data_IF_768640712667
#
_entry.id   IF_768640712667
#
_cell.length_a   1.000
_cell.length_b   1.000
_cell.length_c   1.000
_cell.angle_alpha   90.00
_cell.angle_beta   90.00
_cell.angle_gamma   90.00
#
_symmetry.space_group_name_H-M   'P 1'
#
loop_
_entity.id
_entity.type
_entity.pdbx_description
1 polymer ?
#
# COMPACT_ATOMS: atom_id res chain seq x y z
N UNK A 1 -9.17 -52.02 8.40
CA UNK A 1 -8.54 -51.22 8.89
C UNK A 1 -9.60 -49.85 9.07
N UNK A 2 -9.18 -48.95 9.59
CA UNK A 2 -10.15 -47.75 10.45
C UNK A 2 -10.31 -46.58 9.64
N UNK A 3 -11.73 -46.52 9.23
CA UNK A 3 -11.67 -45.42 8.13
C UNK A 3 -11.42 -44.24 8.71
N UNK A 4 -11.32 -43.66 10.29
CA UNK A 4 -10.24 -42.54 11.08
C UNK A 4 -9.08 -42.45 9.98
N UNK A 5 -8.23 -43.13 9.84
CA UNK A 5 -7.04 -42.70 9.01
C UNK A 5 -7.25 -42.33 7.57
N UNK A 6 -8.30 -42.77 6.57
CA UNK A 6 -9.04 -42.47 5.52
C UNK A 6 -9.74 -40.74 5.55
N UNK A 7 -10.06 -40.33 6.68
CA UNK A 7 -10.99 -38.96 7.39
C UNK A 7 -9.38 -38.23 7.65
N UNK A 8 -8.18 -38.67 8.40
CA UNK A 8 -6.96 -37.84 8.33
C UNK A 8 -6.04 -37.07 7.08
N UNK A 9 -6.50 -38.40 6.40
CA UNK A 9 -5.62 -37.97 5.19
C UNK A 9 -6.15 -36.78 4.42
N UNK A 10 -7.78 -36.76 4.26
CA UNK A 10 -8.49 -35.72 3.54
C UNK A 10 -8.70 -34.51 4.70
N UNK A 11 -8.64 -34.60 5.82
CA UNK A 11 -8.52 -33.20 6.44
C UNK A 11 -7.08 -32.93 6.05
N UNK A 12 -5.90 -33.29 6.24
CA UNK A 12 -4.57 -32.80 5.97
C UNK A 12 -4.51 -32.73 4.54
N UNK A 13 -5.01 -33.15 3.82
CA UNK A 13 -4.90 -32.52 2.19
C UNK A 13 -5.89 -31.00 2.25
N UNK A 14 -7.36 -31.04 3.05
CA UNK A 14 -7.82 -29.73 3.10
C UNK A 14 -6.88 -28.51 4.05
N UNK A 15 -6.38 -29.03 4.71
CA UNK A 15 -5.44 -28.19 5.44
C UNK A 15 -4.39 -27.13 4.43
N UNK A 16 -3.82 -28.19 3.71
CA UNK A 16 -3.15 -27.77 3.54
C UNK A 16 -3.20 -26.61 1.99
N UNK A 17 -4.60 -27.13 1.59
CA UNK A 17 -4.95 -26.36 0.37
C UNK A 17 -5.54 -24.84 0.95
N UNK A 18 -6.07 -24.75 2.34
CA UNK A 18 -6.68 -24.09 2.73
C UNK A 18 -5.52 -22.92 3.53
N UNK A 19 -3.84 -23.36 3.88
CA UNK A 19 -3.12 -22.79 3.88
C UNK A 19 -2.45 -22.25 2.66
N UNK A 20 -2.26 -22.90 1.32
CA UNK A 20 -1.99 -22.62 0.25
C UNK A 20 -2.69 -21.38 0.10
N UNK A 21 -3.98 -21.43 0.09
CA UNK A 21 -4.92 -20.55 -0.24
C UNK A 21 -5.28 -19.36 0.31
N UNK A 22 -5.03 -19.30 1.05
CA UNK A 22 -5.05 -18.23 2.56
C UNK A 22 -3.50 -17.24 2.06
N UNK A 23 -2.01 -18.31 1.98
CA UNK A 23 -1.30 -17.43 1.64
C UNK A 23 -1.13 -17.09 0.36
N UNK A 24 -1.58 -17.54 -1.03
CA UNK A 24 -2.03 -17.11 -2.50
C UNK A 24 -2.74 -15.63 -2.16
N UNK A 25 -3.95 -15.54 -1.68
CA UNK A 25 -4.73 -14.55 -0.99
C UNK A 25 -4.12 -13.28 -0.52
N UNK A 26 -3.27 -13.61 0.67
CA UNK A 26 -2.56 -12.82 1.64
C UNK A 26 -1.17 -12.35 0.54
N UNK A 27 -0.98 -12.88 -0.35
CA UNK A 27 0.66 -12.21 -1.25
C UNK A 27 -0.34 -11.53 -2.43
N UNK A 28 -1.35 -12.29 -2.92
CA UNK A 28 -2.22 -11.67 -3.79
C UNK A 28 -2.80 -10.25 -3.96
N UNK A 29 -3.00 -10.03 -2.44
CA UNK A 29 -3.80 -8.26 -2.15
C UNK A 29 -2.51 -7.71 -1.81
N UNK A 30 -1.42 -8.08 -1.41
CA UNK A 30 -0.60 -6.79 -1.38
C UNK A 30 0.70 -6.65 -2.49
N UNK A 31 0.28 -7.10 -3.63
CA UNK A 31 0.87 -7.59 -4.96
C UNK A 31 0.02 -6.50 -5.78
N UNK A 32 -1.18 -6.85 -5.74
CA UNK A 32 -2.63 -6.18 -6.58
C UNK A 32 -2.26 -4.08 -5.76
N UNK A 33 -2.42 -4.23 -4.77
CA UNK A 33 -2.36 -3.02 -4.04
C UNK A 33 -0.91 -2.08 -4.59
N UNK A 34 0.42 -2.60 -4.23
CA UNK A 34 1.88 -2.91 -4.35
C UNK A 34 1.46 -2.00 -6.51
N UNK A 35 0.92 -2.70 -6.93
CA UNK A 35 0.90 -2.58 -8.53
C UNK A 35 0.18 -1.61 -9.28
N UNK A 36 -0.90 -0.96 -8.40
CA UNK A 36 -1.87 -0.43 -8.30
C UNK A 36 -0.82 1.27 -7.74
N UNK A 37 -0.53 0.89 -6.69
CA UNK A 37 0.47 2.31 -6.39
C UNK A 37 2.01 2.28 -7.29
N UNK A 38 2.35 1.23 -8.12
CA UNK A 38 3.30 1.31 -8.88
C UNK A 38 2.62 2.16 -10.02
N UNK A 39 1.38 1.51 -10.68
CA UNK A 39 0.81 1.99 -12.09
C UNK A 39 0.56 3.48 -11.53
N UNK A 40 -0.10 3.96 -10.27
CA UNK A 40 -0.17 5.47 -9.94
C UNK A 40 0.87 6.04 -10.34
N UNK A 41 2.00 5.68 -10.21
CA UNK A 41 3.32 6.97 -9.90
C UNK A 41 4.25 6.75 -11.50
N UNK A 42 4.21 5.49 -12.23
CA UNK A 42 4.49 5.45 -13.86
C UNK A 42 3.55 6.52 -14.31
N UNK A 43 2.40 6.21 -14.64
CA UNK A 43 1.52 7.20 -15.20
C UNK A 43 1.51 8.23 -14.61
N UNK A 44 1.73 8.75 -13.70
CA UNK A 44 1.65 10.03 -13.56
C UNK A 44 0.87 11.00 -13.13
N UNK A 45 -0.07 10.41 -12.41
CA UNK A 45 -1.08 11.17 -12.20
C UNK A 45 -2.47 10.34 -13.09
N UNK A 46 -2.49 9.71 -14.39
CA UNK A 46 -3.27 9.64 -15.33
C UNK A 46 -4.70 8.34 -14.95
N UNK A 47 -3.87 7.57 -14.22
CA UNK A 47 -4.78 6.37 -13.28
C UNK A 47 -6.02 7.23 -12.40
N UNK A 48 -5.26 7.93 -11.51
CA UNK A 48 -6.09 8.59 -10.37
C UNK A 48 -7.22 9.87 -10.96
N UNK A 49 -6.73 10.83 -12.33
CA UNK A 49 -7.47 11.01 -13.24
C UNK A 49 -8.52 10.45 -13.78
N UNK A 50 -8.55 9.10 -14.40
CA UNK A 50 -9.19 8.39 -14.85
C UNK A 50 -10.47 7.94 -13.78
N UNK A 51 -9.58 7.55 -12.75
CA UNK A 51 -10.95 7.13 -11.86
C UNK A 51 -11.33 8.29 -11.10
N UNK A 52 -11.13 9.84 -10.92
CA UNK A 52 -11.53 11.00 -10.33
C UNK A 52 -12.95 11.39 -11.27
N UNK A 53 -12.46 11.47 -12.87
CA UNK A 53 -13.17 12.07 -13.79
C UNK A 53 -14.30 10.92 -14.38
N UNK A 54 -14.40 9.63 -13.77
CA UNK A 54 -15.02 8.58 -14.39
C UNK A 54 -16.49 8.86 -12.80
N UNK A 55 -15.96 9.00 -11.89
CA UNK A 55 -16.47 9.10 -10.12
C UNK A 55 -17.55 10.46 -11.10
N UNK A 56 -16.58 11.84 -11.03
CA UNK A 56 -17.69 12.52 -11.48
C UNK A 56 -18.65 13.11 -12.60
N UNK A 57 -17.93 12.05 -13.81
CA UNK A 57 -19.23 11.72 -14.68
C UNK A 57 -20.33 10.91 -14.24
N UNK A 58 -19.90 10.03 -13.47
CA UNK A 58 -21.18 9.10 -12.91
C UNK A 58 -22.30 9.65 -11.77
N UNK A 59 -21.62 11.12 -11.15
CA UNK A 59 -22.16 11.74 -10.43
C UNK A 59 -23.21 12.84 -10.91
N UNK A 60 -22.43 13.94 -12.37
CA UNK A 60 -22.81 14.99 -12.59
C UNK A 60 -23.37 14.82 -14.18
N UNK A 61 -23.44 13.89 -14.49
CA UNK A 61 -23.69 13.28 -16.31
C UNK A 61 -22.81 14.11 -17.38
N UNK A 62 -21.49 14.14 -16.99
CA UNK A 62 -20.74 15.13 -17.80
C UNK A 62 -20.73 15.01 -19.44
N UNK A 63 -20.98 15.65 -20.55
CA UNK A 63 -20.85 15.89 -21.46
C UNK A 63 -19.36 15.80 -21.88
N UNK A 64 -19.45 14.83 -23.16
CA UNK A 64 -18.04 14.87 -23.42
C UNK A 64 -17.23 16.47 -23.94
N UNK A 65 -17.67 17.81 -24.37
CA UNK A 65 -16.99 18.54 -24.18
C UNK A 65 -16.20 18.52 -22.69
N UNK A 66 -17.13 18.37 -21.46
CA UNK A 66 -16.61 19.05 -20.21
C UNK A 66 -15.83 18.16 -19.82
N UNK A 67 -15.74 16.37 -20.25
CA UNK A 67 -14.73 15.51 -19.56
C UNK A 67 -13.36 16.13 -20.47
N UNK A 68 -13.26 16.49 -21.85
CA UNK A 68 -11.90 16.69 -22.35
C UNK A 68 -11.44 18.25 -22.00
N UNK A 69 -12.10 19.06 -21.34
CA UNK A 69 -11.79 20.03 -20.57
C UNK A 69 -11.49 19.63 -18.95
N UNK A 70 -11.81 18.74 -18.62
CA UNK A 70 -11.59 18.42 -16.62
C UNK A 70 -10.45 17.68 -16.93
N UNK A 71 -10.53 16.19 -17.54
CA UNK A 71 -9.49 15.90 -17.73
C UNK A 71 -7.99 16.00 -17.81
N UNK A 72 -7.29 17.23 -18.32
CA UNK A 72 -6.00 17.67 -18.67
C UNK A 72 -5.85 18.27 -17.36
N UNK A 73 -6.79 19.35 -17.01
CA UNK A 73 -6.73 19.81 -15.70
C UNK A 73 -6.47 18.66 -13.86
N UNK A 74 -7.70 18.02 -14.35
CA UNK A 74 -6.95 16.92 -12.70
C UNK A 74 -6.01 16.46 -13.10
N UNK A 75 -5.28 15.84 -14.47
CA UNK A 75 -4.09 15.18 -14.48
C UNK A 75 -2.89 16.34 -14.03
N UNK A 76 -2.66 17.77 -14.47
CA UNK A 76 -1.79 18.26 -14.01
C UNK A 76 -1.90 18.72 -12.38
N UNK A 77 -3.32 18.89 -12.25
CA UNK A 77 -3.37 18.88 -10.34
C UNK A 77 -2.39 17.71 -9.49
N UNK A 78 -3.03 16.24 -10.49
CA UNK A 78 -2.05 15.18 -9.70
C UNK A 78 -0.72 15.22 -9.84
N UNK A 79 -0.12 15.89 -11.02
CA UNK A 79 1.31 15.63 -11.46
C UNK A 79 1.72 16.48 -10.56
N UNK A 80 1.33 17.99 -10.10
CA UNK A 80 1.98 19.03 -9.14
C UNK A 80 2.01 18.22 -7.70
N UNK A 81 1.01 17.89 -7.40
CA UNK A 81 0.96 17.18 -6.17
C UNK A 81 1.87 16.02 -5.95
N UNK A 82 2.32 15.04 -6.61
CA UNK A 82 3.27 14.16 -6.98
C UNK A 82 4.67 14.81 -6.44
N UNK A 83 4.68 16.09 -7.95
CA UNK A 83 6.08 16.70 -7.39
C UNK A 83 5.98 17.02 -5.98
N UNK A 84 5.35 18.21 -5.38
CA UNK A 84 5.32 18.52 -4.21
C UNK A 84 5.46 17.30 -2.68
N UNK A 85 4.67 16.21 -3.18
CA UNK A 85 5.48 15.27 -2.50
C UNK A 85 6.71 14.86 -2.49
N UNK A 86 7.86 14.68 -3.63
CA UNK A 86 8.47 14.46 -3.88
C UNK A 86 9.67 15.28 -2.93
N UNK A 87 9.22 16.50 -3.25
CA UNK A 87 9.97 17.65 -2.78
C UNK A 87 9.93 17.86 -0.66
N UNK A 88 9.03 17.60 -0.47
CA UNK A 88 8.39 17.16 1.17
C UNK A 88 9.05 15.77 1.89
N UNK A 89 8.42 14.63 1.06
CA UNK A 89 9.25 13.58 1.36
C UNK A 89 10.56 13.23 2.47
N UNK A 90 11.79 13.97 2.03
CA UNK A 90 13.02 13.77 2.36
C UNK A 90 12.97 14.94 3.77
N UNK A 91 12.61 15.03 3.87
CA UNK A 91 11.97 16.23 5.42
C UNK A 91 11.33 15.48 6.42
N UNK A 92 10.39 15.12 5.51
CA UNK A 92 9.10 14.23 6.48
C UNK A 92 10.43 12.80 6.89
N UNK A 93 10.97 12.56 5.92
CA UNK A 93 11.64 11.17 6.39
C UNK A 93 12.48 11.86 7.69
N UNK A 94 13.49 12.76 7.27
CA UNK A 94 14.04 13.60 8.60
C UNK A 94 13.28 12.85 9.24
N UNK A 95 12.37 14.18 9.81
CA UNK A 95 11.54 14.94 11.38
C UNK A 95 11.72 12.80 12.02
N UNK A 96 10.88 12.20 11.36
CA UNK A 96 10.98 10.71 11.75
C UNK A 96 11.95 9.98 12.05
N UNK A 97 13.43 10.09 11.71
CA UNK A 97 14.72 9.61 11.72
C UNK A 97 14.93 10.04 13.11
N UNK A 98 14.95 11.56 13.02
CA UNK A 98 15.41 12.09 14.04
C UNK A 98 14.41 11.90 15.44
N UNK A 99 12.88 11.41 15.37
CA UNK A 99 12.50 11.43 16.51
C UNK A 99 12.42 9.94 16.94
N UNK A 100 12.63 9.06 15.88
CA UNK A 100 13.40 7.82 16.13
C UNK A 100 14.31 7.79 16.80
N UNK A 101 15.19 8.51 17.24
CA UNK A 101 16.34 8.38 17.61
C UNK A 101 16.55 8.82 18.81
N UNK A 102 15.30 10.10 19.39
CA UNK A 102 15.19 10.61 20.60
C UNK A 102 14.36 9.39 21.36
N UNK A 103 13.81 8.61 20.61
CA UNK A 103 12.62 7.62 21.16
C UNK A 103 13.69 6.61 21.94
N UNK A 104 14.42 5.94 21.13
CA UNK A 104 15.51 4.80 21.55
C UNK A 104 16.29 5.80 22.03
N UNK A 105 16.64 6.94 22.57
CA UNK A 105 17.75 7.52 24.28
C UNK A 105 16.70 7.73 25.05
N UNK A 106 15.25 7.38 25.29
CA UNK A 106 14.52 6.85 26.09
C UNK A 106 13.94 5.80 26.76
N UNK A 107 14.70 4.65 25.98
CA UNK A 107 14.46 3.05 26.43
C UNK A 107 15.41 2.31 27.00
N UNK A 108 15.61 1.31 26.85
CA UNK A 108 16.53 0.73 27.98
C UNK A 108 16.93 -0.23 26.56
N UNK A 109 18.29 -0.38 26.79
CA UNK A 109 19.23 -1.41 25.61
C UNK A 109 18.30 -2.93 25.24
N UNK A 110 17.49 -3.61 25.83
CA UNK A 110 16.75 -4.34 25.76
C UNK A 110 15.56 -4.27 25.34
N UNK A 111 15.03 -3.26 25.13
CA UNK A 111 13.93 -2.53 24.31
C UNK A 111 14.50 -1.98 23.21
N UNK A 112 15.38 -1.13 23.26
CA UNK A 112 16.08 -0.79 21.72
C UNK A 112 16.39 -2.18 20.75
N UNK A 113 16.89 -2.94 21.22
CA UNK A 113 17.36 -4.76 20.89
C UNK A 113 15.71 -5.13 20.46
N UNK A 114 14.58 -5.03 21.40
CA UNK A 114 13.19 -5.69 21.33
C UNK A 114 12.53 -4.69 19.86
N UNK A 115 12.75 -3.37 20.11
CA UNK A 115 12.48 -2.80 18.80
C UNK A 115 12.88 -2.86 17.38
N UNK A 116 14.08 -3.35 17.54
CA UNK A 116 15.13 -3.36 16.31
C UNK A 116 14.28 -5.14 15.70
N UNK A 117 14.27 -5.76 16.44
CA UNK A 117 13.77 -7.05 16.02
C UNK A 117 12.84 -7.48 15.78
N UNK A 118 11.94 -6.55 16.33
CA UNK A 118 10.14 -6.46 15.68
C UNK A 118 10.04 -5.52 14.61
N UNK A 119 10.98 -4.61 14.21
CA UNK A 119 11.26 -3.41 13.10
C UNK A 119 9.41 -2.92 13.23
N UNK A 120 8.94 -2.23 14.57
CA UNK A 120 8.00 -1.90 14.86
C UNK A 120 7.88 0.01 14.46
N UNK A 121 9.54 0.06 14.42
CA UNK A 121 10.39 1.29 14.12
C UNK A 121 9.75 1.74 12.61
N UNK A 122 9.55 0.71 11.80
CA UNK A 122 8.85 0.47 10.41
C UNK A 122 7.77 1.90 10.35
N UNK A 123 6.90 1.87 11.57
CA UNK A 123 5.58 2.00 11.43
C UNK A 123 5.22 3.64 11.33
N UNK A 124 6.54 4.07 11.80
CA UNK A 124 6.89 6.03 12.45
C UNK A 124 6.92 6.05 11.13
N UNK A 125 8.04 5.23 10.01
CA UNK A 125 8.34 5.65 8.85
C UNK A 125 7.49 5.99 7.50
N UNK A 126 7.96 7.12 6.61
CA UNK A 126 6.72 6.98 5.87
C UNK A 126 6.92 5.85 4.98
N UNK A 127 5.82 5.31 4.70
CA UNK A 127 6.35 4.23 3.73
C UNK A 127 7.00 4.16 2.60
N UNK A 128 8.10 3.50 2.17
CA UNK A 128 9.02 3.64 1.00
C UNK A 128 7.80 3.10 -0.12
N UNK A 129 7.78 3.90 -1.45
CA UNK A 129 7.56 3.69 -2.62
C UNK A 129 8.32 2.69 -2.46
N UNK A 130 7.60 1.35 -2.94
CA UNK A 130 8.51 0.18 -3.54
C UNK A 130 8.21 0.65 -5.10
#
# INVERSE_FOLDING_TARGET
MKRSRMWLGLLAVFACGLVIGGLSASIYERHQAAERYRLIRQDKGAFLTQLILDRLDDTLELSAAQKARIQPLLLEAFRRSLKLREQVRPQQEQIIRETTGQLQGLLTPAQVKKLADSGEWKLLMPRPPK
#
